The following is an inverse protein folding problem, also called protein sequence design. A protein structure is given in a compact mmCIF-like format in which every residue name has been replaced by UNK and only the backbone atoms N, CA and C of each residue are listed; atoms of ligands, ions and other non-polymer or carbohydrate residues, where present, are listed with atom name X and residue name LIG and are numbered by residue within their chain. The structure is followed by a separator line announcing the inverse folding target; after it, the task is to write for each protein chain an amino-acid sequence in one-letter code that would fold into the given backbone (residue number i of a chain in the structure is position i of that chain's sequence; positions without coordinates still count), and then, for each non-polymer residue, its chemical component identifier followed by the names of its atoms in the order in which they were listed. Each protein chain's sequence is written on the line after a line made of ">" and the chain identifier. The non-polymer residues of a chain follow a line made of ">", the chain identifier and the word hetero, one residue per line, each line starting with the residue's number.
data_IF_927580241755
#
_entry.id   IF_927580241755
#
_cell.length_a   1.000
_cell.length_b   1.000
_cell.length_c   1.000
_cell.angle_alpha   90.00
_cell.angle_beta   90.00
_cell.angle_gamma   90.00
#
_symmetry.space_group_name_H-M   'P 1'
#
loop_
_entity.id
_entity.type
_entity.pdbx_description
1 polymer ?
#
# COMPACT_ATOMS: atom_id res chain seq x y z
N UNK A 1 43.44 -31.83 -4.47
CA UNK A 1 42.41 -31.81 -5.63
C UNK A 1 41.19 -30.93 -5.58
N UNK A 2 40.50 -31.26 -4.20
CA UNK A 2 39.16 -30.33 -4.25
C UNK A 2 38.98 -29.21 -4.23
N UNK A 3 39.81 -28.08 -4.10
CA UNK A 3 39.53 -26.80 -4.40
C UNK A 3 39.45 -26.26 -5.44
N UNK A 4 40.03 -26.70 -6.69
CA UNK A 4 40.27 -26.24 -7.97
C UNK A 4 38.79 -26.02 -8.57
N UNK A 5 37.68 -27.20 -8.19
CA UNK A 5 36.42 -27.07 -8.82
C UNK A 5 35.73 -26.07 -8.70
N UNK A 6 35.78 -26.07 -6.90
CA UNK A 6 34.35 -25.02 -6.59
C UNK A 6 34.77 -23.34 -6.94
N UNK A 7 36.32 -23.16 -7.50
CA UNK A 7 36.83 -22.21 -7.84
C UNK A 7 35.39 -21.77 -9.31
N UNK A 8 36.12 -22.73 -9.92
CA UNK A 8 35.73 -22.44 -11.62
C UNK A 8 34.23 -22.98 -11.26
N UNK A 9 33.16 -22.98 -10.38
CA UNK A 9 31.85 -23.19 -10.38
C UNK A 9 31.18 -21.60 -9.64
N UNK A 10 31.78 -21.29 -8.86
CA UNK A 10 31.75 -19.66 -8.24
C UNK A 10 31.66 -18.92 -9.29
N UNK A 11 32.78 -18.74 -10.46
CA UNK A 11 33.11 -17.73 -11.35
C UNK A 11 31.86 -18.10 -12.56
N UNK A 12 31.57 -19.16 -12.98
CA UNK A 12 30.57 -19.17 -13.62
C UNK A 12 29.11 -19.14 -13.48
N UNK A 13 28.63 -19.04 -11.92
CA UNK A 13 27.31 -18.78 -11.35
C UNK A 13 27.50 -16.85 -11.49
N UNK A 14 28.75 -16.59 -10.94
CA UNK A 14 28.65 -14.72 -11.44
C UNK A 14 28.19 -14.60 -12.74
N UNK A 15 29.05 -15.02 -13.70
CA UNK A 15 28.76 -14.61 -15.04
C UNK A 15 27.62 -14.54 -15.43
N UNK A 16 26.53 -16.03 -15.07
CA UNK A 16 25.27 -16.09 -15.11
C UNK A 16 24.47 -15.35 -15.01
N UNK A 17 24.97 -14.81 -13.63
CA UNK A 17 23.87 -13.41 -12.41
C UNK A 17 24.02 -12.24 -13.51
N UNK A 18 25.13 -11.76 -14.17
CA UNK A 18 25.54 -10.52 -14.73
C UNK A 18 25.08 -10.82 -16.08
N UNK A 19 24.23 -11.44 -16.58
CA UNK A 19 23.91 -12.25 -17.78
C UNK A 19 22.60 -12.23 -17.70
N UNK A 20 22.02 -12.58 -16.77
CA UNK A 20 20.72 -12.34 -16.45
C UNK A 20 20.42 -10.81 -16.19
N UNK A 21 20.90 -10.26 -15.49
CA UNK A 21 20.61 -8.29 -14.84
C UNK A 21 20.89 -7.70 -15.97
N UNK A 22 21.91 -7.88 -17.41
CA UNK A 22 21.90 -7.65 -18.33
C UNK A 22 20.61 -7.52 -19.46
N UNK A 23 19.56 -8.63 -19.50
CA UNK A 23 18.55 -9.12 -20.26
C UNK A 23 17.95 -8.21 -19.15
N UNK A 24 17.29 -8.11 -17.75
CA UNK A 24 16.43 -7.80 -17.38
C UNK A 24 16.75 -6.23 -17.97
N UNK A 25 17.57 -5.36 -17.89
CA UNK A 25 17.46 -4.38 -17.88
C UNK A 25 17.32 -3.94 -19.28
N UNK A 26 17.59 -4.95 -20.83
CA UNK A 26 17.24 -4.61 -21.97
C UNK A 26 15.32 -4.96 -22.18
N UNK A 27 14.79 -6.11 -21.44
CA UNK A 27 13.61 -6.07 -21.42
C UNK A 27 12.61 -5.01 -20.28
N UNK A 28 13.03 -4.24 -19.89
CA UNK A 28 12.43 -3.19 -19.97
C UNK A 28 12.72 -1.92 -20.59
N UNK A 29 13.38 -1.92 -21.37
CA UNK A 29 13.85 -0.75 -22.59
C UNK A 29 12.78 -0.78 -23.81
N UNK A 30 12.35 -2.22 -23.72
CA UNK A 30 11.34 -2.59 -25.20
C UNK A 30 9.92 -2.34 -24.32
N UNK A 31 9.40 -2.23 -23.66
CA UNK A 31 8.01 -1.66 -22.89
C UNK A 31 8.10 -0.20 -22.81
N UNK A 32 7.22 0.51 -24.05
CA UNK A 32 7.80 1.89 -24.42
C UNK A 32 6.95 2.72 -22.99
N UNK A 33 7.68 3.05 -21.87
CA UNK A 33 7.33 3.97 -21.10
C UNK A 33 8.52 4.91 -21.04
N UNK A 34 8.15 6.26 -21.29
CA UNK A 34 9.02 7.40 -21.03
C UNK A 34 9.86 7.79 -19.97
N UNK A 35 11.19 7.22 -19.96
CA UNK A 35 11.61 6.94 -18.41
C UNK A 35 11.56 8.98 -18.47
N UNK A 36 10.83 9.73 -17.95
CA UNK A 36 11.28 10.80 -17.49
C UNK A 36 11.39 10.77 -16.35
N UNK A 37 12.36 11.77 -15.70
CA UNK A 37 13.02 12.04 -14.55
C UNK A 37 11.67 12.38 -13.70
N UNK A 38 11.10 11.82 -12.92
CA UNK A 38 10.19 12.02 -12.37
C UNK A 38 10.54 12.32 -10.77
N UNK A 39 10.64 13.19 -9.89
CA UNK A 39 10.52 13.88 -8.60
C UNK A 39 9.64 12.88 -7.69
N UNK A 40 9.70 12.31 -6.87
CA UNK A 40 8.91 11.73 -6.33
C UNK A 40 7.61 12.20 -5.73
N UNK A 41 6.59 11.43 -6.57
CA UNK A 41 5.15 11.86 -6.57
C UNK A 41 4.83 12.14 -5.07
N UNK A 42 4.30 13.15 -4.99
CA UNK A 42 3.59 14.12 -3.38
C UNK A 42 2.15 14.35 -3.55
N UNK A 43 1.50 14.35 -2.12
CA UNK A 43 0.52 14.73 -2.17
C UNK A 43 0.85 16.38 -1.30
N UNK A 44 0.28 17.42 -1.92
CA UNK A 44 0.73 18.73 -1.50
C UNK A 44 0.04 18.91 0.42
N UNK A 45 0.44 19.20 1.41
CA UNK A 45 0.19 18.95 2.35
C UNK A 45 -0.02 18.16 3.31
N UNK A 46 0.18 16.88 2.66
CA UNK A 46 0.36 15.66 3.47
C UNK A 46 2.01 14.89 2.85
N UNK A 47 1.78 13.90 4.39
CA UNK A 47 2.92 13.16 4.41
C UNK A 47 2.96 11.81 4.92
N UNK A 48 2.81 10.85 3.99
CA UNK A 48 2.15 9.55 4.58
C UNK A 48 3.73 8.23 4.77
N UNK A 49 3.09 7.12 6.04
CA UNK A 49 1.20 7.00 6.12
C UNK A 49 0.60 7.77 6.88
N UNK A 50 -0.35 8.34 7.11
CA UNK A 50 -1.02 8.91 7.77
C UNK A 50 -1.76 8.10 9.24
N UNK A 51 -0.88 9.25 10.36
CA UNK A 51 -1.07 8.78 11.43
C UNK A 51 -1.96 8.65 12.22
N UNK A 52 -3.18 9.83 11.58
CA UNK A 52 -4.15 10.16 13.19
C UNK A 52 -5.41 9.72 12.20
N UNK A 53 -6.32 10.27 12.73
CA UNK A 53 -8.21 10.27 12.13
C UNK A 53 -8.41 11.59 11.49
N UNK A 54 -7.82 12.67 12.24
CA UNK A 54 -7.89 13.88 12.00
C UNK A 54 -7.10 14.34 10.49
N UNK A 55 -5.80 13.46 10.24
CA UNK A 55 -5.34 13.67 8.86
C UNK A 55 -5.70 12.97 7.64
N UNK A 56 -6.66 11.76 7.86
CA UNK A 56 -7.57 11.47 7.08
C UNK A 56 -8.87 12.17 6.41
N UNK A 57 -9.71 12.59 7.70
CA UNK A 57 -10.75 13.49 7.49
C UNK A 57 -10.37 14.79 6.29
N UNK A 58 -9.02 15.36 7.37
CA UNK A 58 -8.47 16.16 5.94
C UNK A 58 -7.83 15.99 4.89
N UNK A 59 -7.87 15.07 4.78
CA UNK A 59 -7.29 14.12 3.19
C UNK A 59 -8.69 14.04 2.57
N UNK A 60 -9.77 13.43 3.10
CA UNK A 60 -10.89 13.39 2.40
C UNK A 60 -11.55 14.66 1.80
N UNK A 61 -11.64 15.25 2.59
CA UNK A 61 -11.84 16.99 2.37
C UNK A 61 -11.73 17.97 1.71
N UNK A 62 -9.87 17.47 1.24
CA UNK A 62 -9.68 18.18 0.38
C UNK A 62 -9.38 17.38 -0.78
N UNK A 63 -9.50 16.12 -1.13
CA UNK A 63 -9.72 15.38 -2.28
C UNK A 63 -11.19 15.65 -2.79
N UNK A 64 -11.97 15.77 -1.80
CA UNK A 64 -13.47 16.33 -2.28
C UNK A 64 -13.49 17.36 -2.74
N UNK A 65 -12.58 18.43 -2.39
CA UNK A 65 -13.27 20.08 -2.72
C UNK A 65 -11.97 20.45 -3.71
N UNK A 66 -10.62 19.87 -4.12
CA UNK A 66 -9.70 20.29 -4.95
C UNK A 66 -9.41 18.99 -5.71
N UNK A 67 -9.56 19.44 -7.25
CA UNK A 67 -9.27 18.52 -8.07
C UNK A 67 -7.83 18.18 -8.30
N UNK A 68 -7.41 19.25 -8.50
CA UNK A 68 -5.79 19.21 -8.51
C UNK A 68 -5.31 18.29 -7.31
N UNK A 69 -5.47 18.47 -5.61
CA UNK A 69 -5.21 17.36 -5.13
C UNK A 69 -6.04 15.98 -5.20
N UNK A 70 -7.13 15.84 -5.16
CA UNK A 70 -7.26 14.11 -6.15
C UNK A 70 -6.33 13.76 -6.85
N UNK A 71 -5.90 14.66 -7.88
CA UNK A 71 -5.35 14.15 -9.04
C UNK A 71 -3.99 13.77 -8.77
N UNK A 72 -3.28 14.34 -7.46
CA UNK A 72 -2.25 14.59 -6.81
C UNK A 72 -2.19 13.00 -6.21
N UNK A 73 -3.25 12.69 -5.79
CA UNK A 73 -3.26 11.68 -4.64
C UNK A 73 -3.57 10.40 -5.05
N UNK A 74 -4.28 10.63 -6.50
CA UNK A 74 -4.25 9.36 -8.11
C UNK A 74 -3.19 8.71 -8.49
N UNK A 75 -2.42 9.73 -8.24
CA UNK A 75 -1.03 9.51 -9.33
C UNK A 75 -0.23 9.26 -8.10
N UNK A 76 -0.50 9.64 -6.56
CA UNK A 76 0.72 8.93 -5.43
C UNK A 76 0.19 7.28 -5.55
N UNK A 77 -0.72 6.71 -5.60
CA UNK A 77 -0.91 5.99 -5.24
C UNK A 77 -0.43 4.54 -6.39
N UNK A 78 -1.18 5.35 -7.66
CA UNK A 78 -0.64 4.65 -8.94
C UNK A 78 0.44 4.43 -9.01
N UNK A 79 1.91 5.21 -8.41
CA UNK A 79 3.11 5.08 -8.93
C UNK A 79 3.59 4.40 -7.68
N UNK A 80 2.70 4.55 -6.60
CA UNK A 80 3.80 3.70 -5.30
C UNK A 80 3.53 2.21 -5.27
N UNK A 81 2.44 1.79 -5.98
CA UNK A 81 1.87 0.62 -5.76
C UNK A 81 2.32 -0.14 -6.79
N UNK A 82 3.74 -0.83 -6.86
CA UNK A 82 3.96 -2.21 -7.54
C UNK A 82 2.93 -3.14 -8.15
N UNK A 83 2.77 -3.35 -9.84
CA UNK A 83 1.29 -4.27 -9.71
C UNK A 83 1.42 -5.91 -9.02
N UNK A 84 2.40 -5.86 -8.64
CA UNK A 84 2.76 -7.09 -7.84
C UNK A 84 2.31 -7.67 -6.66
N UNK A 85 2.25 -6.12 -5.63
CA UNK A 85 1.74 -5.83 -4.25
C UNK A 85 0.06 -6.06 -4.06
N UNK A 86 -0.59 -6.53 -3.61
CA UNK A 86 -1.86 -6.64 -3.20
C UNK A 86 -2.13 -5.41 -2.24
N UNK A 87 -3.22 -4.63 -2.26
CA UNK A 87 -3.61 -3.59 -1.70
C UNK A 87 -3.39 -3.77 -0.24
N UNK A 88 -4.01 -4.66 0.37
CA UNK A 88 -3.85 -5.51 1.63
C UNK A 88 -2.51 -5.01 2.17
N UNK A 89 -1.46 -5.08 1.50
CA UNK A 89 -0.07 -5.15 1.80
C UNK A 89 0.56 -3.73 1.54
N UNK A 90 0.20 -3.24 1.22
CA UNK A 90 0.07 -1.64 0.36
C UNK A 90 -0.47 -0.63 1.38
N UNK A 91 -1.84 -0.81 1.59
CA UNK A 91 -2.52 0.01 2.67
C UNK A 91 -1.47 0.17 4.42
N UNK A 92 -0.59 -0.47 4.49
CA UNK A 92 0.19 0.04 5.82
C UNK A 92 1.06 0.96 5.60
N UNK A 93 1.32 1.19 4.12
CA UNK A 93 2.13 2.70 3.50
C UNK A 93 0.78 4.22 3.60
N UNK A 94 0.07 3.70 3.36
CA UNK A 94 -0.99 4.11 3.52
C UNK A 94 -1.23 5.41 4.95
N UNK A 95 -1.63 4.25 5.58
CA UNK A 95 -2.43 4.51 6.76
C UNK A 95 -1.74 3.65 7.90
N UNK A 96 -1.59 4.23 9.12
CA UNK A 96 -1.32 3.48 10.13
C UNK A 96 -2.16 2.73 10.72
N UNK A 97 -2.22 1.42 11.94
CA UNK A 97 -3.19 0.92 12.66
C UNK A 97 -3.82 2.08 13.58
N UNK A 98 -3.37 2.99 14.11
CA UNK A 98 -3.83 3.91 15.18
C UNK A 98 -5.01 4.74 14.32
N UNK A 99 -4.18 5.58 12.91
CA UNK A 99 -5.25 5.92 11.90
C UNK A 99 -6.78 5.33 11.64
N UNK A 100 -6.31 4.20 11.40
CA UNK A 100 -7.22 3.07 10.92
C UNK A 100 -8.32 2.62 12.49
N UNK A 101 -8.05 2.88 13.28
CA UNK A 101 -8.52 1.86 14.48
C UNK A 101 -10.30 2.11 14.57
N UNK A 102 -10.58 3.33 14.12
CA UNK A 102 -11.92 3.85 14.53
C UNK A 102 -12.83 3.98 12.96
N UNK A 103 -12.17 3.11 11.74
CA UNK A 103 -13.14 3.04 10.55
C UNK A 103 -13.34 1.25 10.85
N UNK A 104 -14.41 0.92 9.62
CA UNK A 104 -14.56 0.39 8.93
C UNK A 104 -15.24 0.13 7.34
N UNK A 105 -15.49 -0.82 6.55
CA UNK A 105 -15.84 -0.86 5.50
C UNK A 105 -17.08 -0.30 5.64
N UNK A 106 -18.22 -0.90 6.23
CA UNK A 106 -19.39 -0.17 6.16
C UNK A 106 -20.17 0.43 7.45
N UNK A 107 -19.65 1.22 8.20
CA UNK A 107 -20.08 1.71 9.59
C UNK A 107 -20.60 0.74 10.37
N UNK A 108 -21.06 -0.27 9.91
CA UNK A 108 -21.81 -1.54 10.84
C UNK A 108 -20.74 -2.23 12.11
N UNK A 109 -21.82 -2.17 13.07
CA UNK A 109 -20.79 -2.78 14.91
C UNK A 109 -21.63 -2.77 15.77
N UNK A 110 -21.80 -3.60 16.77
CA UNK A 110 -22.61 -4.04 17.49
C UNK A 110 -23.11 -2.51 17.80
N UNK A 111 -24.08 -2.69 18.53
CA UNK A 111 -24.62 -1.51 19.40
C UNK A 111 -23.52 -1.26 20.30
N UNK A 112 -23.41 0.69 20.25
CA UNK A 112 -22.53 1.43 21.16
C UNK A 112 -20.85 1.71 20.03
N UNK A 113 -20.94 0.35 19.85
CA UNK A 113 -19.23 1.14 18.52
C UNK A 113 -19.64 1.78 17.35
N UNK A 114 -19.07 3.29 17.40
CA UNK A 114 -19.39 3.56 16.18
C UNK A 114 -18.35 3.83 15.48
N UNK A 115 -18.27 2.89 14.26
CA UNK A 115 -16.93 3.38 13.26
C UNK A 115 -17.37 4.05 12.11
N UNK A 116 -16.23 4.31 11.57
CA UNK A 116 -16.47 5.32 10.34
C UNK A 116 -16.50 4.52 9.23
N UNK A 117 -17.29 5.08 7.87
CA UNK A 117 -17.99 4.27 7.23
C UNK A 117 -16.94 4.10 5.98
N UNK A 118 -16.06 3.71 5.66
CA UNK A 118 -14.85 4.09 4.51
C UNK A 118 -15.55 4.21 3.73
N UNK A 119 -16.23 3.54 3.46
CA UNK A 119 -17.13 3.34 1.50
C UNK A 119 -17.71 4.82 1.22
N UNK A 120 -17.99 5.61 2.69
CA UNK A 120 -18.27 6.81 2.23
C UNK A 120 -17.21 7.70 1.92
N UNK A 121 -15.81 6.98 1.80
CA UNK A 121 -14.43 8.22 1.53
C UNK A 121 -14.11 8.00 0.40
N UNK A 122 -13.78 8.93 -1.07
CA UNK A 122 -13.27 8.46 -1.96
C UNK A 122 -12.00 8.91 -1.80
N UNK A 123 -11.25 8.81 -0.80
CA UNK A 123 -9.92 8.40 -0.57
C UNK A 123 -9.69 6.90 -0.32
N UNK A 124 -10.46 6.38 -0.27
CA UNK A 124 -10.58 4.78 0.28
C UNK A 124 -12.01 3.98 -0.96
N UNK A 125 -11.81 4.29 -1.77
CA UNK A 125 -12.94 3.98 -2.82
C UNK A 125 -12.94 4.52 -3.67
N UNK A 126 -13.40 5.91 -4.54
CA UNK A 126 -12.96 6.50 -5.97
C UNK A 126 -11.51 6.21 -6.25
N UNK A 127 -10.91 6.83 -5.53
CA UNK A 127 -9.20 7.53 -5.37
C UNK A 127 -8.52 6.00 -5.98
N UNK A 128 -8.99 5.05 -5.23
CA UNK A 128 -8.00 3.65 -4.95
C UNK A 128 -8.80 2.71 -6.27
N UNK A 129 -10.01 2.93 -6.52
CA UNK A 129 -10.25 2.26 -7.88
C UNK A 129 -10.06 2.93 -9.40
N UNK A 130 -10.04 4.14 -9.32
CA UNK A 130 -9.06 4.86 -10.47
C UNK A 130 -7.57 4.83 -10.40
N UNK A 131 -6.52 4.49 -9.52
CA UNK A 131 -5.43 4.73 -9.25
C UNK A 131 -4.83 2.95 -9.65
N UNK A 132 -5.54 2.18 -9.44
CA UNK A 132 -5.67 0.84 -9.35
C UNK A 132 -6.63 -0.15 -10.54
N UNK A 133 -7.67 0.57 -10.98
CA UNK A 133 -8.38 -0.05 -11.93
C UNK A 133 -8.33 -1.09 -12.96
N UNK A 134 -7.08 -0.67 -13.96
CA UNK A 134 -6.47 -1.01 -14.60
C UNK A 134 -5.65 -2.58 -14.35
N UNK A 135 -5.41 -2.64 -12.71
CA UNK A 135 -4.63 -3.62 -12.57
C UNK A 135 -5.81 -4.52 -11.73
N UNK A 136 -6.99 -4.24 -12.30
CA UNK A 136 -8.23 -5.59 -12.00
C UNK A 136 -8.58 -5.09 -10.65
N UNK A 137 -8.58 -3.97 -10.23
CA UNK A 137 -9.32 -3.76 -8.35
C UNK A 137 -10.82 -3.07 -8.92
N UNK A 138 -11.65 -3.84 -8.60
CA UNK A 138 -12.76 -3.08 -8.22
C UNK A 138 -13.56 -3.03 -6.98
N UNK A 139 -14.60 -2.48 -7.31
CA UNK A 139 -15.48 -1.93 -5.74
C UNK A 139 -15.27 -3.35 -4.60
N UNK A 140 -15.79 -4.81 -5.13
CA UNK A 140 -15.59 -5.52 -4.46
C UNK A 140 -14.88 -6.32 -4.05
N UNK A 141 -13.84 -6.29 -4.91
CA UNK A 141 -12.04 -6.62 -4.49
C UNK A 141 -12.12 -5.89 -3.22
N UNK A 142 -12.04 -4.40 -4.00
CA UNK A 142 -11.47 -3.35 -2.12
C UNK A 142 -12.00 -3.47 -1.42
N UNK A 143 -13.45 -3.84 -1.52
CA UNK A 143 -14.27 -4.37 0.36
C UNK A 143 -13.97 -5.52 0.92
N UNK A 144 -13.58 -6.22 -0.02
CA UNK A 144 -12.75 -7.85 0.37
C UNK A 144 -11.60 -7.32 0.45
N UNK A 145 -10.58 -6.53 0.65
CA UNK A 145 -9.26 -6.06 1.15
C UNK A 145 -9.45 -5.26 2.29
N UNK A 146 -10.30 -4.55 2.20
CA UNK A 146 -10.71 -3.45 3.07
C UNK A 146 -10.99 -4.31 4.29
N UNK A 147 -11.67 -5.21 4.50
CA UNK A 147 -12.10 -5.94 5.30
C UNK A 147 -11.18 -6.78 5.88
N UNK A 148 -10.35 -7.43 5.20
CA UNK A 148 -9.21 -8.53 5.35
C UNK A 148 -8.57 -7.34 5.99
N UNK A 149 -7.73 -6.16 5.96
CA UNK A 149 -6.97 -5.23 6.50
C UNK A 149 -7.75 -4.79 8.19
N UNK A 150 -9.04 -4.80 8.37
CA UNK A 150 -9.28 -4.02 9.29
C UNK A 150 -9.33 -5.61 10.19
N UNK A 151 -9.82 -6.78 9.70
CA UNK A 151 -9.45 -7.97 10.52
C UNK A 151 -8.24 -8.08 10.80
N UNK A 152 -7.13 -8.10 10.32
CA UNK A 152 -5.81 -7.93 11.04
C UNK A 152 -5.51 -7.35 11.52
N UNK A 153 -6.02 -5.95 10.90
CA UNK A 153 -5.44 -5.12 12.15
C UNK A 153 -5.93 -5.13 14.02
N UNK A 154 -7.72 -5.56 13.69
CA UNK A 154 -8.20 -5.98 15.22
C UNK A 154 -7.20 -7.08 15.68
N UNK A 155 -7.00 -8.14 15.04
CA UNK A 155 -6.24 -8.99 15.84
C UNK A 155 -4.73 -8.82 16.45
N UNK A 156 -3.91 -7.67 15.30
CA UNK A 156 -2.79 -7.24 15.92
C UNK A 156 -3.01 -6.52 17.42
N UNK A 157 -3.64 -5.16 17.38
CA UNK A 157 -4.48 -4.98 18.32
C UNK A 157 -4.78 -5.82 20.02
N UNK A 158 -5.48 -7.05 19.54
CA UNK A 158 -5.91 -7.42 20.44
C UNK A 158 -4.81 -8.53 21.11
N UNK A 159 -3.67 -8.89 19.96
CA UNK A 159 -2.55 -9.29 20.70
C UNK A 159 -1.67 -8.49 21.11
N UNK A 160 -1.51 -7.51 20.88
CA UNK A 160 -0.87 -6.20 21.57
C UNK A 160 -1.05 -5.85 23.08
N UNK A 161 -2.77 -5.81 23.07
CA UNK A 161 -3.25 -5.87 24.79
C UNK A 161 -2.61 -7.36 25.36
N UNK A 162 -2.66 -8.01 24.62
CA UNK A 162 -2.83 -9.91 25.52
C UNK A 162 -1.01 -9.31 26.18
N UNK A 163 -0.33 -9.33 25.65
CA UNK A 163 1.44 -9.27 25.70
C UNK A 163 1.49 -7.61 26.77
N UNK A 164 0.94 -6.81 26.64
CA UNK A 164 0.90 -5.72 27.46
C UNK A 164 0.37 -6.14 28.87
N UNK A 165 -0.45 -7.04 28.88
CA UNK A 165 -1.13 -7.53 30.35
C UNK A 165 -0.35 -8.40 30.92
N UNK A 166 0.45 -9.37 29.82
CA UNK A 166 1.21 -9.99 29.93
C UNK A 166 2.62 -10.10 31.04
N UNK A 167 3.27 -8.77 30.57
CA UNK A 167 4.38 -8.24 31.02
C UNK A 167 4.10 -7.25 32.11
N UNK A 168 3.12 -7.29 32.64
CA UNK A 168 2.79 -6.36 33.75
C UNK A 168 2.37 -7.46 34.80
N UNK A 169 2.39 -9.02 34.97
CA UNK A 169 2.87 -10.01 35.98
C UNK A 169 3.90 -9.95 36.09
#
# INVERSE_FOLDING_TARGET
>A
MRNRVQSNIRMKAEKHKLQISKHVLNAAIVAGSSVASSKPVKVNGFVFPLTSMDDIERLEEVVRADFAIREQYVEYLASRKPPSVDVSNFFSYLFTDDALINYNFSGANNVGDQKMPMRNYSIFTDCMIEAWGQQGLTMDTLEEKIKLIIKKLTARRRMQKFRQRRSLK
#
